data_IF_604504089928
#
_entry.id   IF_604504089928
#
_cell.length_a   1.000
_cell.length_b   1.000
_cell.length_c   1.000
_cell.angle_alpha   90.00
_cell.angle_beta   90.00
_cell.angle_gamma   90.00
#
_symmetry.space_group_name_H-M   'P 1'
#
loop_
_entity.id
_entity.type
_entity.pdbx_description
1 polymer ?
#
# COMPACT_ATOMS: atom_id res chain seq x y z
N UNK A 1 10.10 0.04 4.67
CA UNK A 1 10.45 -1.43 4.55
C UNK A 1 8.94 -1.90 4.01
N UNK A 2 9.30 -3.10 2.63
CA UNK A 2 8.03 -3.70 2.96
C UNK A 2 8.62 -5.06 3.49
N UNK A 3 7.09 -5.01 4.63
CA UNK A 3 7.68 -6.56 5.34
C UNK A 3 6.41 -7.22 4.64
N UNK A 4 7.43 -8.46 4.05
CA UNK A 4 7.21 -9.82 3.34
C UNK A 4 7.15 -10.39 4.70
N UNK A 5 6.00 -11.17 5.37
CA UNK A 5 5.70 -12.26 6.19
C UNK A 5 5.24 -13.84 5.71
N UNK A 6 5.92 -14.53 6.21
CA UNK A 6 6.15 -16.17 5.97
C UNK A 6 5.58 -16.69 6.61
N UNK A 7 4.53 -17.43 6.51
CA UNK A 7 3.40 -18.69 7.44
C UNK A 7 3.60 -19.71 6.67
N UNK A 8 3.70 -20.95 7.76
CA UNK A 8 3.13 -22.47 6.95
C UNK A 8 1.84 -22.38 7.86
N UNK A 9 1.28 -23.87 7.62
CA UNK A 9 0.47 -24.50 8.65
C UNK A 9 0.45 -25.65 9.05
N UNK A 10 0.25 -26.15 10.00
CA UNK A 10 0.80 -27.40 10.42
C UNK A 10 -0.45 -28.07 10.67
N UNK A 11 -0.52 -29.79 10.55
CA UNK A 11 -1.89 -30.31 10.72
C UNK A 11 -1.88 -31.76 11.84
N UNK A 12 -2.12 -31.84 12.76
CA UNK A 12 -1.97 -32.84 13.62
C UNK A 12 -2.79 -34.23 13.22
N UNK A 13 -2.50 -34.77 13.47
CA UNK A 13 -3.60 -36.27 13.99
C UNK A 13 -3.06 -37.49 14.69
N UNK A 14 -3.67 -38.31 15.21
CA UNK A 14 -2.79 -39.50 15.73
C UNK A 14 -1.94 -40.31 15.25
N UNK A 15 -1.37 -40.27 13.91
CA UNK A 15 -0.71 -40.58 12.67
C UNK A 15 0.43 -39.87 12.34
N UNK A 16 0.37 -38.59 12.97
CA UNK A 16 1.75 -37.88 12.42
C UNK A 16 1.12 -36.29 12.28
N UNK A 17 2.19 -35.57 12.15
CA UNK A 17 2.09 -34.05 11.89
C UNK A 17 2.11 -33.81 10.09
N UNK A 18 1.50 -32.95 9.38
CA UNK A 18 1.94 -32.52 8.00
C UNK A 18 2.21 -30.89 8.35
N UNK A 19 2.99 -30.55 7.27
CA UNK A 19 3.00 -29.10 6.88
C UNK A 19 2.75 -28.48 5.61
N UNK A 20 2.27 -27.70 5.30
CA UNK A 20 2.01 -27.01 4.38
C UNK A 20 2.51 -26.35 3.59
N UNK A 21 2.81 -25.82 2.24
CA UNK A 21 3.85 -25.02 1.23
C UNK A 21 3.80 -23.63 2.18
N UNK A 22 4.91 -22.66 2.07
CA UNK A 22 4.97 -21.38 2.43
C UNK A 22 4.17 -20.56 2.07
N UNK A 23 3.43 -19.75 2.45
CA UNK A 23 3.11 -18.86 2.27
C UNK A 23 3.43 -17.14 2.08
N UNK A 24 3.83 -16.57 1.36
CA UNK A 24 4.31 -15.07 1.51
C UNK A 24 3.29 -13.67 1.28
N UNK A 25 3.16 -13.33 2.76
CA UNK A 25 2.42 -12.24 2.94
C UNK A 25 2.31 -11.04 2.82
N UNK A 26 2.29 -10.03 1.81
CA UNK A 26 2.49 -8.77 1.77
C UNK A 26 1.10 -7.82 2.49
N UNK A 27 1.52 -7.48 3.86
CA UNK A 27 0.18 -6.17 4.26
C UNK A 27 0.41 -4.95 3.88
N UNK A 28 -0.55 -4.75 3.31
CA UNK A 28 -0.72 -3.04 2.80
C UNK A 28 -1.97 -2.69 3.48
N UNK A 29 -1.66 -0.81 3.57
CA UNK A 29 -2.55 -0.55 4.08
C UNK A 29 -2.98 0.50 3.24
N UNK A 30 -4.35 1.84 2.66
CA UNK A 30 -4.42 3.04 2.27
C UNK A 30 -3.33 3.95 2.30
N UNK A 31 -3.14 4.36 1.72
CA UNK A 31 -2.18 5.33 1.52
C UNK A 31 -2.51 6.63 1.90
N UNK A 32 -1.42 6.95 2.23
CA UNK A 32 -1.68 8.46 3.54
C UNK A 32 -2.23 9.35 2.40
N UNK A 33 -2.83 10.81 2.84
CA UNK A 33 -3.35 11.74 2.46
C UNK A 33 -2.42 12.42 1.96
N UNK A 34 -2.29 12.99 0.80
CA UNK A 34 -1.26 14.32 0.07
C UNK A 34 -1.07 14.93 0.88
N UNK A 35 -0.24 15.93 1.07
CA UNK A 35 0.89 16.65 1.60
C UNK A 35 1.11 17.95 0.75
N UNK A 36 1.43 18.92 1.84
CA UNK A 36 2.17 20.13 0.54
C UNK A 36 1.33 20.43 -0.46
N UNK A 37 -0.40 20.71 -0.48
CA UNK A 37 -1.15 20.80 -1.33
C UNK A 37 -0.66 22.67 -2.02
N UNK A 38 -0.16 22.80 -3.28
CA UNK A 38 0.32 23.90 -3.40
C UNK A 38 -0.66 24.76 -4.77
N UNK A 39 -0.90 26.01 -5.31
CA UNK A 39 -0.97 26.44 -6.71
C UNK A 39 -0.02 26.90 -7.13
N UNK A 40 0.13 26.40 -8.45
CA UNK A 40 1.43 26.89 -8.89
C UNK A 40 1.57 27.65 -10.00
N UNK A 41 -0.12 27.81 -10.69
CA UNK A 41 -0.22 28.97 -11.63
C UNK A 41 -1.92 29.13 -11.65
N UNK A 42 -2.38 30.05 -12.00
CA UNK A 42 -3.63 30.53 -12.37
C UNK A 42 -3.51 30.87 -13.48
N UNK A 43 -4.84 30.96 -14.83
CA UNK A 43 -5.55 31.70 -15.59
C UNK A 43 -6.75 31.76 -15.14
N UNK A 44 -7.48 32.59 -15.92
CA UNK A 44 -8.83 32.87 -15.61
C UNK A 44 -10.33 31.93 -15.72
N UNK A 45 -9.58 30.79 -16.57
CA UNK A 45 -10.76 29.47 -16.71
C UNK A 45 -9.37 28.03 -15.94
N UNK A 46 -8.65 28.07 -15.58
CA UNK A 46 -7.66 26.86 -15.28
C UNK A 46 -6.84 27.21 -14.00
N UNK A 47 -6.57 26.38 -12.85
CA UNK A 47 -5.54 26.27 -11.84
C UNK A 47 -4.92 25.16 -11.79
N UNK A 48 -3.10 25.15 -11.97
CA UNK A 48 -2.32 24.20 -12.14
C UNK A 48 -1.68 23.88 -10.48
N UNK A 49 -1.86 22.79 -9.79
CA UNK A 49 -1.82 22.37 -8.78
C UNK A 49 -0.73 21.50 -8.34
N UNK A 50 -0.08 21.07 -7.50
CA UNK A 50 0.62 20.27 -7.16
C UNK A 50 1.08 20.10 -5.26
N UNK A 51 0.97 18.65 -5.12
CA UNK A 51 1.53 18.12 -3.88
C UNK A 51 2.46 17.25 -3.67
N UNK A 52 2.40 16.75 -2.15
CA UNK A 52 3.36 16.05 -2.04
C UNK A 52 2.99 14.51 -1.96
N UNK A 53 3.25 13.18 -2.41
CA UNK A 53 3.03 12.01 -2.06
C UNK A 53 3.17 11.54 -0.51
N UNK A 54 2.63 10.94 0.60
CA UNK A 54 3.07 10.25 1.63
C UNK A 54 3.17 9.05 1.63
N UNK A 55 3.17 8.46 2.65
CA UNK A 55 2.79 6.90 2.61
C UNK A 55 2.10 6.13 1.20
N UNK A 56 2.51 5.36 0.57
CA UNK A 56 1.98 4.13 -0.47
C UNK A 56 1.47 3.26 0.70
N UNK A 57 1.51 3.52 1.41
CA UNK A 57 0.49 1.94 2.23
C UNK A 57 1.14 0.76 1.75
N UNK A 58 2.83 0.98 1.87
CA UNK A 58 3.57 -0.65 0.69
C UNK A 58 2.79 -0.89 0.04
N UNK A 59 2.32 -0.74 -0.74
CA UNK A 59 1.68 -0.64 -2.60
C UNK A 59 2.03 0.32 -3.42
N UNK A 60 2.22 -0.09 -4.36
CA UNK A 60 2.40 1.49 -5.29
C UNK A 60 1.63 2.37 -5.84
N UNK A 61 1.72 3.65 -5.57
CA UNK A 61 0.00 4.35 -5.77
C UNK A 61 -0.32 4.13 -7.64
N UNK A 62 -1.55 4.28 -8.52
CA UNK A 62 -2.02 4.29 -9.27
C UNK A 62 -2.39 5.38 -9.70
N UNK A 63 -3.26 5.51 -8.89
CA UNK A 63 -4.23 7.12 -9.43
C UNK A 63 -4.00 8.45 -8.10
N UNK A 64 -4.31 9.52 -8.16
CA UNK A 64 -4.16 10.83 -7.43
C UNK A 64 -5.58 11.90 -8.05
N UNK A 65 -6.23 11.41 -7.44
CA UNK A 65 -7.51 12.70 -7.51
C UNK A 65 -7.74 13.74 -6.77
N UNK A 66 -8.13 15.15 -7.58
CA UNK A 66 -8.28 16.21 -6.33
C UNK A 66 -10.10 16.38 -6.60
N UNK A 67 -10.68 16.86 -5.49
CA UNK A 67 -12.16 16.50 -5.61
C UNK A 67 -13.06 17.91 -5.32
#
# INVERSE_FOLDING_TARGET
IKRLTTFTCEAHNPKGVTVSRTASVNVKVLPARPTKLRINSRTPNSVSISWTAASDGFSKLQACTAQ
#
